data_IF_016714123965
#
_entry.id   IF_016714123965
#
_cell.length_a   1.000
_cell.length_b   1.000
_cell.length_c   1.000
_cell.angle_alpha   90.00
_cell.angle_beta   90.00
_cell.angle_gamma   90.00
#
_symmetry.space_group_name_H-M   'P 1'
#
loop_
_entity.id
_entity.type
_entity.pdbx_description
1 polymer ?
#
# COMPACT_ATOMS: atom_id res chain seq x y z
N UNK A 1 -32.30 20.60 -13.09
CA UNK A 1 -32.27 20.59 -12.11
C UNK A 1 -30.77 20.12 -11.27
N UNK A 2 -30.04 20.74 -11.30
CA UNK A 2 -28.58 20.43 -11.00
C UNK A 2 -28.05 21.03 -9.83
N UNK A 3 -28.63 20.31 -9.33
CA UNK A 3 -28.20 20.63 -7.52
C UNK A 3 -27.76 19.78 -6.47
N UNK A 4 -27.01 18.49 -6.62
CA UNK A 4 -26.87 17.43 -6.08
C UNK A 4 -25.36 17.97 -6.03
N UNK A 5 -24.49 18.06 -6.15
CA UNK A 5 -23.37 18.47 -6.61
C UNK A 5 -22.85 18.63 -4.95
N UNK A 6 -22.36 17.77 -4.57
CA UNK A 6 -22.19 17.73 -2.98
C UNK A 6 -20.84 18.88 -3.02
N UNK A 7 -20.61 19.98 -3.01
CA UNK A 7 -20.00 21.48 -3.14
C UNK A 7 -18.94 20.96 -1.84
N UNK A 8 -19.15 20.43 -1.02
CA UNK A 8 -18.17 20.19 0.37
C UNK A 8 -18.58 18.85 1.04
N UNK A 9 -17.74 18.49 1.17
CA UNK A 9 -17.68 16.97 2.39
C UNK A 9 -18.25 17.43 3.80
N UNK A 10 -19.22 17.12 4.60
CA UNK A 10 -19.37 17.35 5.91
C UNK A 10 -18.46 17.46 6.85
N UNK A 11 -17.78 18.35 7.64
CA UNK A 11 -17.17 18.72 7.89
C UNK A 11 -16.34 17.82 9.28
N UNK A 12 -17.66 16.91 9.97
CA UNK A 12 -17.86 15.98 10.98
C UNK A 12 -18.33 14.59 10.32
N UNK A 13 -17.97 13.52 10.41
CA UNK A 13 -18.97 12.83 10.12
C UNK A 13 -18.69 11.50 11.18
N UNK A 14 -19.48 11.24 12.25
CA UNK A 14 -19.20 10.14 13.45
C UNK A 14 -19.36 8.79 12.79
N UNK A 15 -18.67 8.01 11.86
CA UNK A 15 -18.89 6.85 11.14
C UNK A 15 -18.09 5.44 11.87
N UNK A 16 -19.03 5.25 13.45
CA UNK A 16 -18.23 4.65 14.51
C UNK A 16 -18.27 3.40 14.16
N UNK A 17 -19.75 2.76 12.82
CA UNK A 17 -19.88 1.21 12.89
C UNK A 17 -19.55 1.19 11.06
N UNK A 18 -18.74 2.09 10.66
CA UNK A 18 -18.82 1.91 9.49
C UNK A 18 -17.06 0.80 8.96
N UNK A 19 -17.41 -0.56 8.39
CA UNK A 19 -16.49 -1.05 7.67
C UNK A 19 -15.74 -0.81 6.67
N UNK A 20 -16.35 -0.57 5.57
CA UNK A 20 -16.38 0.04 4.51
C UNK A 20 -16.28 1.29 3.55
N UNK A 21 -16.27 2.01 3.46
CA UNK A 21 -15.59 3.14 2.63
C UNK A 21 -15.24 3.19 0.99
N UNK A 22 -16.02 3.73 0.29
CA UNK A 22 -15.68 3.82 -1.28
C UNK A 22 -16.20 5.05 -1.64
N UNK A 23 -15.50 5.96 -2.18
CA UNK A 23 -15.78 6.98 -3.24
C UNK A 23 -14.64 7.16 -4.01
N UNK A 24 -15.38 7.12 -5.25
CA UNK A 24 -14.63 7.10 -6.75
C UNK A 24 -15.39 7.59 -8.49
N UNK A 25 -14.79 8.11 -9.05
CA UNK A 25 -15.32 8.29 -10.69
C UNK A 25 -16.30 9.39 -10.32
N UNK A 26 -16.08 10.43 -9.24
CA UNK A 26 -16.86 11.87 -8.84
C UNK A 26 -15.75 12.48 -9.89
N UNK A 27 -15.71 13.64 -10.95
CA UNK A 27 -15.37 14.65 -11.52
C UNK A 27 -15.07 16.15 -10.20
N UNK A 28 -14.68 15.48 -8.97
CA UNK A 28 -14.97 16.36 -7.98
C UNK A 28 -13.33 17.42 -8.24
N UNK A 29 -13.92 18.81 -9.06
CA UNK A 29 -12.71 19.79 -9.17
C UNK A 29 -11.73 19.45 -8.13
N UNK A 30 -11.73 19.43 -7.46
CA UNK A 30 -11.26 19.83 -5.85
C UNK A 30 -11.03 19.29 -4.63
N UNK A 31 -10.60 17.87 -4.65
CA UNK A 31 -10.41 17.07 -3.43
C UNK A 31 -9.59 17.44 -2.56
N UNK A 32 -9.05 19.04 -2.40
CA UNK A 32 -7.89 19.39 -2.10
C UNK A 32 -7.34 18.37 -0.82
N UNK A 33 -7.92 17.60 -0.22
CA UNK A 33 -7.28 16.19 0.83
C UNK A 33 -7.89 15.72 1.32
N UNK A 34 -7.91 14.48 1.49
CA UNK A 34 -8.34 13.93 2.70
C UNK A 34 -7.96 14.70 4.10
N UNK A 35 -7.63 15.96 4.10
CA UNK A 35 -7.87 16.60 5.75
C UNK A 35 -9.09 16.48 5.68
N UNK A 36 -10.06 17.12 4.64
CA UNK A 36 -11.41 17.61 5.26
C UNK A 36 -12.04 16.02 5.84
N UNK A 37 -11.93 15.17 5.05
CA UNK A 37 -12.14 13.71 5.94
C UNK A 37 -12.53 13.59 6.97
N UNK A 38 -13.31 13.70 8.05
CA UNK A 38 -13.71 13.43 9.37
C UNK A 38 -13.58 11.93 9.24
N UNK A 39 -12.47 11.34 9.32
CA UNK A 39 -12.35 9.81 9.86
C UNK A 39 -12.36 9.85 11.47
N UNK A 40 -12.79 11.04 11.97
CA UNK A 40 -12.80 10.79 13.29
C UNK A 40 -14.01 9.52 14.20
N UNK A 41 -13.74 8.73 14.68
CA UNK A 41 -14.47 7.59 15.12
C UNK A 41 -14.46 6.65 14.09
N UNK A 42 -13.76 6.48 12.99
CA UNK A 42 -13.24 5.44 11.92
C UNK A 42 -12.64 4.30 12.68
N UNK A 43 -12.81 3.88 13.86
CA UNK A 43 -12.20 2.96 14.46
C UNK A 43 -12.28 1.38 14.10
N UNK A 44 -13.54 1.13 13.14
CA UNK A 44 -13.31 -0.22 12.47
C UNK A 44 -13.37 -0.28 11.30
N UNK A 45 -13.10 1.13 10.34
CA UNK A 45 -12.90 0.77 9.05
C UNK A 45 -11.80 -0.02 8.73
N UNK A 46 -12.29 -0.84 8.09
CA UNK A 46 -11.58 -2.18 7.53
C UNK A 46 -10.74 -1.73 6.38
N UNK A 47 -11.82 -1.24 5.50
CA UNK A 47 -11.55 -1.36 3.72
C UNK A 47 -12.07 0.68 3.21
N UNK A 48 -11.22 0.84 2.54
CA UNK A 48 -11.57 2.08 1.81
C UNK A 48 -10.99 2.52 0.71
N UNK A 49 -11.77 2.74 -0.31
CA UNK A 49 -11.33 2.80 -1.74
C UNK A 49 -11.61 4.52 -2.10
N UNK A 50 -10.71 4.79 -2.35
CA UNK A 50 -10.72 6.37 -3.24
C UNK A 50 -10.09 6.71 -4.31
N UNK A 51 -11.08 5.77 -5.64
CA UNK A 51 -10.36 5.43 -6.56
C UNK A 51 -10.69 6.38 -7.36
N UNK A 52 -9.56 7.17 -8.29
CA UNK A 52 -10.19 8.16 -9.29
C UNK A 52 -10.73 9.98 -8.71
N UNK A 53 -10.24 10.34 -7.57
CA UNK A 53 -11.19 11.47 -6.61
C UNK A 53 -10.22 12.57 -6.70
N UNK A 54 -9.02 12.54 -7.48
CA UNK A 54 -8.42 13.79 -8.09
C UNK A 54 -7.54 14.18 -6.75
N UNK A 55 -7.14 13.54 -6.13
CA UNK A 55 -6.29 13.63 -4.43
C UNK A 55 -5.15 13.81 -4.56
N UNK A 56 -4.51 14.94 -4.02
CA UNK A 56 -3.09 15.32 -3.81
C UNK A 56 -1.86 15.35 -2.72
N UNK A 57 -3.11 14.99 -1.99
CA UNK A 57 -2.02 14.60 -0.51
C UNK A 57 -3.21 13.60 0.03
N UNK A 58 -2.69 12.39 0.40
CA UNK A 58 -2.91 11.54 2.03
C UNK A 58 -2.60 12.38 3.09
N UNK A 59 -3.64 12.64 4.52
CA UNK A 59 -3.36 13.22 5.47
C UNK A 59 -1.99 13.06 6.18
N UNK A 60 -1.57 13.41 7.29
CA UNK A 60 -0.50 12.79 7.73
C UNK A 60 -0.81 12.55 9.41
N UNK A 61 -1.99 12.77 9.11
CA UNK A 61 -2.52 12.15 10.82
C UNK A 61 -3.71 11.07 10.55
N UNK A 62 -4.03 9.57 10.65
CA UNK A 62 -5.04 8.65 10.44
C UNK A 62 -4.89 7.68 11.17
N UNK A 63 -4.47 8.50 12.44
CA UNK A 63 -4.59 7.87 13.64
C UNK A 63 -5.87 6.60 13.94
N UNK A 64 -7.22 7.60 13.54
CA UNK A 64 -8.34 7.02 13.39
C UNK A 64 -8.50 5.52 12.83
N UNK A 65 -7.91 5.31 11.29
CA UNK A 65 -7.56 4.44 11.13
C UNK A 65 -7.23 3.05 11.15
N UNK A 66 -7.49 2.67 12.28
CA UNK A 66 -5.82 1.55 12.71
C UNK A 66 -6.43 0.16 12.87
N UNK A 67 -7.71 0.23 12.41
CA UNK A 67 -8.31 -0.88 12.00
C UNK A 67 -8.07 -1.57 10.35
N UNK A 68 -7.65 -0.34 9.73
CA UNK A 68 -7.61 -0.61 7.98
C UNK A 68 -7.08 -1.67 7.17
N UNK A 69 -7.51 -2.26 6.74
CA UNK A 69 -7.14 -3.60 6.24
C UNK A 69 -6.74 -3.42 4.47
N UNK A 70 -7.24 -2.82 3.77
CA UNK A 70 -7.30 -2.21 2.78
C UNK A 70 -7.38 -0.92 2.17
N UNK A 71 -6.41 -0.20 1.81
CA UNK A 71 -6.27 0.78 1.04
C UNK A 71 -6.17 1.19 -0.75
N UNK A 72 -7.18 1.61 -1.16
CA UNK A 72 -7.29 1.93 -2.55
C UNK A 72 -7.11 3.43 -2.58
N UNK A 73 -5.90 4.00 -3.06
CA UNK A 73 -5.65 5.57 -3.67
C UNK A 73 -5.44 5.12 -5.23
N UNK A 74 -5.69 4.71 -6.38
CA UNK A 74 -5.96 3.85 -7.68
C UNK A 74 -5.95 5.16 -8.35
N UNK A 75 -5.37 5.68 -9.09
CA UNK A 75 -5.92 6.81 -10.19
C UNK A 75 -6.22 8.11 -9.45
N UNK A 76 -5.17 8.57 -8.59
CA UNK A 76 -5.00 9.72 -8.17
C UNK A 76 -3.71 10.45 -8.55
N UNK A 77 -3.71 11.75 -7.82
CA UNK A 77 -2.52 12.61 -8.27
C UNK A 77 -1.19 12.92 -7.15
N UNK A 78 -1.60 11.61 -6.32
CA UNK A 78 -0.69 11.83 -5.25
C UNK A 78 0.63 11.70 -5.40
N UNK A 79 1.26 13.45 -4.46
CA UNK A 79 2.31 13.51 -4.33
C UNK A 79 3.31 12.61 -4.11
N UNK A 80 3.41 12.18 -2.66
CA UNK A 80 3.75 11.81 -1.20
C UNK A 80 2.55 11.14 -0.66
N UNK A 81 2.88 9.95 -0.45
CA UNK A 81 2.75 9.16 1.26
C UNK A 81 3.13 9.61 1.99
N UNK A 82 2.27 10.08 3.36
CA UNK A 82 2.98 10.23 4.98
C UNK A 82 3.90 8.97 5.03
N UNK A 83 5.06 10.02 5.47
CA UNK A 83 5.87 7.89 6.80
C UNK A 83 5.10 7.84 8.12
N UNK A 84 4.04 8.52 8.25
CA UNK A 84 3.24 8.12 9.30
C UNK A 84 1.98 6.39 8.92
N UNK A 85 2.38 6.07 7.39
CA UNK A 85 1.62 5.21 6.90
C UNK A 85 1.95 4.12 7.85
N UNK A 86 3.41 3.59 7.61
CA UNK A 86 4.01 2.46 8.74
C UNK A 86 3.23 2.34 9.90
N UNK A 87 2.54 3.16 10.77
CA UNK A 87 1.54 2.83 11.83
C UNK A 87 0.36 1.69 11.60
N UNK A 88 -0.31 1.66 10.31
CA UNK A 88 -1.02 1.10 9.87
C UNK A 88 -0.98 -0.34 9.97
N UNK A 89 -0.70 -0.98 11.96
CA UNK A 89 0.04 -2.13 11.56
C UNK A 89 -1.14 -3.81 11.26
N UNK A 90 -2.69 -2.99 10.96
CA UNK A 90 -3.36 -3.89 10.58
C UNK A 90 -3.71 -3.83 8.61
N UNK A 91 -3.10 -3.08 8.34
CA UNK A 91 -2.95 -2.84 6.63
C UNK A 91 -2.62 -4.29 6.27
N UNK A 92 -3.26 -5.21 5.06
CA UNK A 92 -2.57 -5.78 4.10
C UNK A 92 -2.41 -6.33 2.96
N UNK A 93 -3.67 -4.45 2.58
CA UNK A 93 -3.18 -4.57 0.54
C UNK A 93 -3.35 -3.01 0.54
N UNK A 94 -2.29 -2.42 0.15
CA UNK A 94 -2.06 -1.08 -0.40
C UNK A 94 -2.14 -1.03 -1.67
N UNK A 95 -3.20 -0.27 -2.73
CA UNK A 95 -3.34 -0.24 -3.95
C UNK A 95 -3.06 0.91 -4.59
N UNK A 96 -1.90 1.40 -5.45
CA UNK A 96 -1.43 2.53 -5.89
C UNK A 96 -1.57 3.28 -7.32
N UNK A 97 -2.37 2.24 -8.35
CA UNK A 97 -2.37 1.51 -9.93
C UNK A 97 -2.53 3.46 -10.53
N UNK A 98 -1.37 3.37 -11.38
CA UNK A 98 -1.85 4.80 -12.23
C UNK A 98 -1.38 6.00 -10.89
N UNK A 99 -0.82 6.74 -10.02
CA UNK A 99 -0.51 7.76 -9.31
C UNK A 99 0.75 7.96 -9.59
N UNK A 100 0.76 8.87 -10.80
CA UNK A 100 1.75 9.13 -11.73
C UNK A 100 2.63 10.11 -11.15
N UNK A 101 2.37 10.90 -10.30
CA UNK A 101 3.21 12.07 -9.54
C UNK A 101 3.31 11.55 -8.16
N UNK A 102 3.54 10.32 -8.06
CA UNK A 102 4.34 9.69 -6.48
C UNK A 102 5.55 9.71 -7.00
N UNK A 103 6.57 10.33 -6.23
CA UNK A 103 8.17 10.00 -6.99
C UNK A 103 8.78 8.65 -5.40
N UNK A 104 8.49 9.19 -4.49
CA UNK A 104 9.12 8.18 -3.43
C UNK A 104 8.20 7.39 -2.81
N UNK A 105 8.33 6.44 -2.26
CA UNK A 105 7.43 5.38 -1.21
C UNK A 105 8.82 5.60 0.19
N UNK A 106 7.35 6.14 1.75
CA UNK A 106 7.57 5.97 2.79
C UNK A 106 7.93 4.39 3.13
N UNK A 107 8.67 4.51 3.86
CA UNK A 107 8.43 2.93 5.22
C UNK A 107 7.35 2.93 5.31
N UNK A 108 7.01 1.32 4.38
CA UNK A 108 5.27 0.57 4.83
C UNK A 108 4.98 -0.22 5.75
N UNK A 109 4.24 -0.29 6.14
CA UNK A 109 3.49 -0.97 7.09
C UNK A 109 4.12 -2.73 7.13
N UNK A 110 4.15 -3.05 8.22
CA UNK A 110 5.14 -4.76 8.59
C UNK A 110 4.02 -5.39 8.03
N UNK A 111 3.09 -4.99 8.36
CA UNK A 111 2.00 -6.70 7.91
C UNK A 111 1.14 -6.22 6.54
N UNK A 112 1.98 -5.76 5.61
CA UNK A 112 1.50 -5.16 4.44
C UNK A 112 1.91 -6.33 3.59
N UNK A 113 0.89 -7.34 2.55
CA UNK A 113 1.00 -8.50 2.09
C UNK A 113 0.87 -8.40 0.59
N UNK A 114 0.07 -7.07 0.05
CA UNK A 114 -0.01 -6.78 -1.41
C UNK A 114 0.17 -4.97 -1.24
N UNK A 115 1.07 -5.21 -2.30
CA UNK A 115 1.13 -3.83 -2.95
C UNK A 115 1.36 -3.54 -4.39
N UNK A 116 0.57 -2.76 -5.17
CA UNK A 116 -0.16 -2.55 -6.61
C UNK A 116 1.00 -1.48 -6.92
N UNK A 117 1.83 -0.96 -7.41
CA UNK A 117 2.00 0.07 -8.02
C UNK A 117 2.54 0.43 -9.31
N UNK A 118 1.64 -0.56 -10.17
CA UNK A 118 1.18 -0.32 -11.53
C UNK A 118 0.91 0.81 -12.34
N UNK A 119 1.85 1.70 -13.48
CA UNK A 119 1.32 2.35 -14.06
C UNK A 119 2.39 3.54 -12.98
N UNK A 120 2.95 3.52 -12.43
CA UNK A 120 4.25 4.39 -11.43
C UNK A 120 5.24 5.20 -12.63
N UNK A 121 4.89 5.76 -13.64
CA UNK A 121 6.16 6.47 -14.46
C UNK A 121 6.64 7.13 -13.78
N UNK A 122 6.82 8.03 -12.27
CA UNK A 122 7.34 8.99 -11.42
C UNK A 122 7.89 8.37 -10.43
N UNK A 123 8.25 6.93 -10.61
CA UNK A 123 8.59 6.40 -8.71
C UNK A 123 10.45 6.38 -9.03
N UNK A 124 11.04 6.94 -8.21
CA UNK A 124 12.47 7.23 -8.36
C UNK A 124 12.75 6.30 -7.37
N UNK A 125 12.49 6.11 -6.03
CA UNK A 125 13.21 6.06 -4.87
C UNK A 125 11.77 5.47 -3.88
N UNK A 126 12.72 4.22 -3.19
CA UNK A 126 11.57 3.24 -1.73
C UNK A 126 12.59 3.51 -0.70
N UNK A 127 12.29 3.48 0.48
CA UNK A 127 12.47 4.02 1.93
C UNK A 127 13.37 2.89 1.99
N UNK A 128 14.53 2.63 2.84
CA UNK A 128 15.59 1.43 3.31
C UNK A 128 15.36 2.23 5.07
N UNK A 129 14.84 1.05 5.55
CA UNK A 129 14.43 -0.49 4.48
C UNK A 129 13.08 0.15 3.99
N UNK A 130 12.39 -1.17 3.09
CA UNK A 130 11.46 -0.91 3.06
C UNK A 130 10.23 -1.03 3.53
N UNK A 131 10.01 -2.30 4.54
CA UNK A 131 8.47 -2.42 5.52
C UNK A 131 10.39 -3.21 6.82
N UNK A 132 9.27 -2.31 7.61
CA UNK A 132 9.80 -3.06 9.35
C UNK A 132 9.18 -4.04 8.92
N UNK A 133 10.08 -5.15 9.03
CA UNK A 133 9.89 -6.79 9.26
C UNK A 133 9.75 -7.17 10.71
N UNK A 134 8.57 -7.64 11.33
CA UNK A 134 8.13 -8.49 12.51
C UNK A 134 8.00 -9.42 12.28
N UNK A 135 9.42 -9.94 13.29
CA UNK A 135 9.54 -11.87 12.94
C UNK A 135 8.01 -12.78 13.90
N UNK A 136 7.20 -11.85 13.68
CA UNK A 136 5.89 -12.74 14.06
C UNK A 136 4.89 -12.31 12.65
N UNK A 137 5.00 -13.87 12.24
CA UNK A 137 3.89 -14.85 11.67
C UNK A 137 3.25 -13.74 10.54
N UNK A 138 3.59 -13.88 9.43
CA UNK A 138 2.37 -14.17 7.93
C UNK A 138 2.84 -14.62 6.69
N UNK A 139 2.30 -15.35 6.11
CA UNK A 139 2.28 -15.94 4.89
C UNK A 139 1.93 -15.18 3.78
N UNK A 140 3.39 -15.56 2.86
CA UNK A 140 2.97 -14.79 1.13
C UNK A 140 3.22 -12.99 1.28
N UNK A 141 3.77 -12.68 0.47
CA UNK A 141 3.53 -11.08 0.21
C UNK A 141 3.45 -11.00 -1.87
N UNK A 142 3.08 -10.04 -1.83
CA UNK A 142 3.26 -9.94 -3.74
C UNK A 142 3.26 -8.33 -3.82
N UNK A 143 4.99 -8.04 -3.72
CA UNK A 143 4.83 -6.72 -4.30
C UNK A 143 5.06 -6.08 -5.71
N UNK A 144 3.95 -5.53 -6.49
CA UNK A 144 4.39 -5.48 -7.65
C UNK A 144 5.03 -4.27 -8.09
N UNK A 145 6.24 -3.58 -9.33
CA UNK A 145 6.91 -2.91 -9.24
C UNK A 145 6.73 -2.77 -10.93
N UNK A 146 5.63 -2.84 -11.73
CA UNK A 146 5.65 -2.38 -12.83
C UNK A 146 5.83 -1.37 -13.66
N UNK A 147 6.08 -0.95 -14.79
CA UNK A 147 6.11 0.31 -15.41
C UNK A 147 6.96 1.33 -14.54
N UNK A 148 7.78 1.38 -13.42
CA UNK A 148 9.04 1.96 -12.22
C UNK A 148 10.13 2.23 -13.14
N UNK A 149 9.79 2.93 -14.47
CA UNK A 149 11.55 3.09 -14.58
C UNK A 149 12.21 3.97 -14.58
N UNK A 150 12.18 4.67 -13.80
CA UNK A 150 12.72 5.83 -13.05
C UNK A 150 13.91 5.39 -11.90
N UNK A 151 13.11 4.25 -11.23
CA UNK A 151 13.71 3.72 -9.85
C UNK A 151 15.46 3.50 -10.30
N UNK A 152 15.89 4.46 -9.31
CA UNK A 152 17.45 4.87 -9.09
C UNK A 152 17.93 3.40 -8.47
N UNK A 153 19.25 3.24 -8.89
CA UNK A 153 19.78 1.90 -8.44
C UNK A 153 19.60 1.71 -6.80
N UNK A 154 19.81 2.72 -6.28
CA UNK A 154 19.41 2.38 -4.50
C UNK A 154 18.22 1.86 -4.41
N UNK A 155 16.94 1.84 -4.64
CA UNK A 155 15.65 1.72 -4.43
C UNK A 155 15.86 0.11 -5.24
N UNK A 156 16.29 -0.13 -6.39
CA UNK A 156 16.32 -1.22 -6.97
C UNK A 156 16.90 -2.87 -6.43
N UNK A 157 18.12 -2.07 -5.29
CA UNK A 157 18.51 -2.98 -4.55
C UNK A 157 18.13 -3.10 -3.08
N UNK A 158 17.38 -2.00 -2.63
CA UNK A 158 16.44 -2.02 -1.47
C UNK A 158 15.27 -3.32 -1.86
N UNK A 159 14.90 -3.11 -2.66
CA UNK A 159 13.76 -3.65 -3.31
C UNK A 159 14.23 -5.24 -3.35
N UNK A 160 15.30 -5.73 -4.09
CA UNK A 160 16.26 -7.14 -4.33
C UNK A 160 16.57 -7.27 -2.62
N UNK A 161 16.98 -6.58 -1.90
CA UNK A 161 17.66 -7.33 -0.88
C UNK A 161 16.11 -7.57 0.01
N UNK A 162 15.09 -6.71 0.42
CA UNK A 162 14.03 -6.96 0.97
C UNK A 162 13.46 -8.58 1.07
N UNK A 163 13.43 -8.41 -0.63
CA UNK A 163 12.87 -10.14 -1.21
C UNK A 163 13.57 -11.29 -0.77
N UNK A 164 15.42 -11.04 -0.95
CA UNK A 164 16.21 -12.12 -0.49
C UNK A 164 15.92 -12.26 1.05
N UNK A 165 15.88 -11.10 1.88
CA UNK A 165 15.98 -11.22 3.36
C UNK A 165 14.45 -12.37 3.61
N UNK A 166 13.49 -11.81 2.94
CA UNK A 166 11.64 -12.72 3.50
C UNK A 166 12.07 -13.97 2.59
N UNK A 167 12.63 -14.29 1.89
CA UNK A 167 12.92 -15.45 1.34
C UNK A 167 13.86 -16.35 2.18
N UNK A 168 15.01 -15.46 2.70
CA UNK A 168 15.65 -16.41 4.08
C UNK A 168 15.11 -16.66 5.19
N UNK A 169 14.11 -15.72 5.61
CA UNK A 169 13.93 -15.93 6.76
C UNK A 169 12.45 -17.36 6.33
N UNK A 170 11.77 -16.95 5.42
CA UNK A 170 10.58 -18.00 4.93
C UNK A 170 11.71 -19.39 4.76
N UNK A 171 12.68 -19.94 4.62
CA UNK A 171 13.35 -20.64 4.60
C UNK A 171 13.84 -21.24 5.97
N UNK A 172 14.01 -20.76 6.67
CA UNK A 172 14.82 -20.84 8.25
C UNK A 172 13.83 -21.72 8.68
N UNK A 173 12.44 -20.75 8.94
CA UNK A 173 11.74 -21.24 9.44
C UNK A 173 10.73 -22.50 9.05
N UNK A 174 11.18 -22.85 7.45
CA UNK A 174 10.77 -23.87 6.78
C UNK A 174 11.33 -24.86 7.74
N UNK A 175 12.79 -24.79 7.33
CA UNK A 175 13.70 -25.95 8.32
C UNK A 175 13.38 -26.31 9.37
N UNK A 176 12.89 -24.95 10.23
CA UNK A 176 12.40 -24.95 12.00
C UNK A 176 11.55 -25.93 12.33
N UNK A 177 10.21 -25.89 10.98
CA UNK A 177 9.08 -26.42 11.22
C UNK A 177 9.27 -27.97 10.58
N UNK A 178 10.17 -28.19 9.65
CA UNK A 178 10.69 -29.69 9.29
C UNK A 178 10.89 -30.68 9.68
N UNK A 179 11.77 -30.05 11.29
CA UNK A 179 12.05 -31.21 12.16
C UNK A 179 10.39 -31.99 12.53
N UNK A 180 9.13 -31.64 12.20
CA UNK A 180 8.25 -31.86 12.84
C UNK A 180 7.32 -32.75 12.16
N UNK A 181 7.35 -32.52 10.67
CA UNK A 181 6.79 -33.28 9.66
C UNK A 181 7.59 -33.67 8.19
N UNK A 182 8.33 -34.84 8.00
CA UNK A 182 8.65 -35.10 6.75
C UNK A 182 7.59 -35.97 6.00
N UNK A 183 7.16 -34.42 5.08
CA UNK A 183 6.86 -34.73 3.50
C UNK A 183 6.52 -33.26 3.38
N UNK A 184 6.48 -32.91 2.18
CA UNK A 184 6.26 -32.47 0.83
C UNK A 184 7.18 -31.59 0.25
N UNK A 185 7.81 -32.26 -0.56
CA UNK A 185 9.04 -31.77 -1.64
C UNK A 185 8.50 -31.43 -2.72
N UNK A 186 7.82 -30.31 -2.65
CA UNK A 186 7.63 -28.45 -3.25
C UNK A 186 8.31 -27.90 -2.87
N UNK A 187 9.80 -27.96 -2.74
CA UNK A 187 10.52 -26.52 -2.59
C UNK A 187 10.17 -25.47 -3.78
N UNK A 188 8.93 -24.84 -3.31
CA UNK A 188 8.55 -23.28 -4.39
C UNK A 188 9.34 -22.44 -4.72
N UNK A 189 9.66 -23.03 -6.04
CA UNK A 189 10.63 -21.98 -6.88
C UNK A 189 9.44 -20.77 -7.09
N UNK A 190 8.28 -20.81 -6.71
CA UNK A 190 7.07 -20.11 -7.09
C UNK A 190 6.31 -19.56 -6.17
N UNK A 191 7.04 -18.67 -4.96
CA UNK A 191 6.71 -17.07 -4.41
C UNK A 191 7.09 -15.98 -5.75
N UNK A 192 6.28 -16.09 -6.61
CA UNK A 192 5.91 -15.21 -7.65
C UNK A 192 6.74 -14.31 -7.47
N UNK A 193 7.61 -13.50 -8.40
CA UNK A 193 8.58 -13.24 -8.81
C UNK A 193 7.97 -12.83 -10.68
N UNK A 194 6.81 -11.79 -10.34
CA UNK A 194 6.38 -11.09 -11.72
C UNK A 194 7.66 -9.70 -11.45
N UNK A 195 8.12 -9.78 -11.28
CA UNK A 195 9.10 -9.13 -11.85
C UNK A 195 9.39 -8.86 -13.35
N UNK A 196 8.43 -8.16 -13.85
CA UNK A 196 8.31 -7.92 -15.48
C UNK A 196 9.37 -7.31 -15.53
N UNK A 197 10.76 -8.23 -16.20
CA UNK A 197 11.78 -7.53 -17.02
C UNK A 197 11.66 -6.43 -17.78
N UNK A 198 12.35 -5.28 -17.19
CA UNK A 198 12.68 -4.40 -17.71
C UNK A 198 14.02 -3.32 -17.44
N UNK A 199 14.68 -4.14 -16.82
CA UNK A 199 15.78 -3.65 -15.93
C UNK A 199 17.22 -4.17 -16.52
N UNK A 200 17.24 -4.06 -17.91
CA UNK A 200 18.10 -4.38 -18.82
C UNK A 200 17.12 -4.07 -20.24
N UNK A 201 17.28 -2.63 -20.28
CA UNK A 201 17.15 -2.41 -21.59
C UNK A 201 17.70 -1.04 -21.79
#
# INVERSE_FOLDING_TARGET
MDDTSIKQTPRTMCMSNLKLFSFGGSKVQDFRGLELLPFSGCSQLSDMYLTDCNLYKFPDNFSCLSSLQSLCLSRNNIENLPGSIKKLHHLKSLYLKHCKNLISLPVLPSNLQYLDTHGFISLETVSKPMTLLVIAEKTHSTFVFTDCYKLNRDAQENIVAHTQLKSQILASRSFQLNHKVQSLVTLLCTSQLRLFCNFYS
#
